data_IF_913426762712
#
_entry.id   IF_913426762712
#
_cell.length_a   1.000
_cell.length_b   1.000
_cell.length_c   1.000
_cell.angle_alpha   90.00
_cell.angle_beta   90.00
_cell.angle_gamma   90.00
#
_symmetry.space_group_name_H-M   'P 1'
#
loop_
_entity.id
_entity.type
_entity.pdbx_description
1 polymer ?
#
# COMPACT_ATOMS: atom_id res chain seq x y z
N UNK A 1 6.46 116.96 -68.69
CA UNK A 1 7.42 116.75 -70.05
C UNK A 1 7.12 114.95 -70.18
N UNK A 2 7.26 114.44 -71.60
CA UNK A 2 5.70 114.40 -72.20
C UNK A 2 5.37 112.88 -72.38
N UNK A 3 4.08 112.76 -71.88
CA UNK A 3 3.06 112.95 -73.01
C UNK A 3 3.42 111.95 -74.75
N UNK A 4 2.63 110.80 -74.53
CA UNK A 4 2.04 110.43 -75.78
C UNK A 4 2.16 108.58 -75.80
N UNK A 5 0.93 108.54 -76.45
CA UNK A 5 -0.25 108.46 -77.03
C UNK A 5 -0.24 107.62 -78.23
N UNK A 6 -1.78 107.04 -78.58
CA UNK A 6 -1.63 106.53 -79.81
C UNK A 6 -1.40 105.02 -80.18
N UNK A 7 -2.15 103.96 -80.11
CA UNK A 7 -3.57 103.79 -80.77
C UNK A 7 -3.59 103.80 -82.02
N UNK A 8 -3.65 102.80 -82.10
CA UNK A 8 -5.11 102.10 -83.31
C UNK A 8 -4.90 100.90 -84.26
N UNK A 9 -5.62 100.37 -83.85
CA UNK A 9 -6.52 99.54 -84.83
C UNK A 9 -5.97 98.84 -86.12
N UNK A 10 -6.94 97.15 -86.30
CA UNK A 10 -8.61 97.47 -86.66
C UNK A 10 -9.07 95.44 -85.98
N UNK A 11 -10.28 95.99 -86.13
CA UNK A 11 -11.21 94.86 -85.70
C UNK A 11 -10.94 93.35 -86.36
N UNK A 12 -12.01 92.56 -86.02
CA UNK A 12 -12.87 91.64 -86.23
C UNK A 12 -13.25 91.16 -84.85
N UNK A 13 -14.61 91.92 -84.94
CA UNK A 13 -15.49 90.99 -83.78
C UNK A 13 -16.54 90.19 -84.85
N UNK A 14 -16.25 88.51 -84.03
CA UNK A 14 -16.90 87.65 -83.83
C UNK A 14 -17.95 87.38 -82.54
N UNK A 15 -19.52 87.17 -82.73
CA UNK A 15 -19.84 87.37 -81.40
C UNK A 15 -20.03 86.05 -81.21
N UNK A 16 -19.73 85.53 -80.07
CA UNK A 16 -20.17 84.23 -79.41
C UNK A 16 -19.46 84.11 -77.97
N UNK A 17 -20.42 84.04 -77.04
CA UNK A 17 -20.17 83.26 -75.88
C UNK A 17 -21.54 82.56 -75.33
N UNK A 18 -21.88 82.03 -74.55
CA UNK A 18 -20.43 81.17 -74.08
C UNK A 18 -20.98 80.26 -73.32
N UNK A 19 -19.84 79.01 -72.98
CA UNK A 19 -20.41 77.12 -72.66
C UNK A 19 -19.22 77.24 -71.97
N UNK A 20 -18.56 77.88 -71.32
CA UNK A 20 -17.51 77.23 -70.03
C UNK A 20 -18.44 76.20 -69.09
N UNK A 21 -18.60 74.66 -69.54
CA UNK A 21 -19.04 73.77 -68.20
C UNK A 21 -17.97 73.37 -67.12
N UNK A 22 -18.12 74.33 -65.94
CA UNK A 22 -17.68 74.44 -64.99
C UNK A 22 -18.29 73.94 -64.22
N UNK A 23 -18.17 72.35 -64.46
CA UNK A 23 -18.60 71.22 -63.51
C UNK A 23 -18.08 71.62 -61.93
N UNK A 24 -18.25 72.66 -61.49
CA UNK A 24 -17.96 72.81 -60.41
C UNK A 24 -19.20 72.21 -58.59
N UNK A 25 -18.55 71.14 -58.49
CA UNK A 25 -19.35 70.48 -57.00
C UNK A 25 -18.09 71.15 -56.32
N UNK A 26 -18.48 72.01 -55.70
CA UNK A 26 -17.49 72.88 -54.88
C UNK A 26 -18.36 73.11 -53.66
N UNK A 27 -17.89 72.51 -52.35
CA UNK A 27 -18.00 73.56 -51.14
C UNK A 27 -18.23 72.69 -49.58
N UNK A 28 -19.46 71.50 -49.96
CA UNK A 28 -19.59 70.78 -48.45
C UNK A 28 -19.77 69.29 -48.18
N UNK A 29 -20.33 68.87 -49.48
CA UNK A 29 -20.64 67.44 -49.80
C UNK A 29 -19.48 66.61 -49.68
N UNK A 30 -18.14 67.18 -50.47
CA UNK A 30 -16.78 66.94 -50.83
C UNK A 30 -16.43 66.58 -49.01
N UNK A 31 -16.40 67.72 -48.46
CA UNK A 31 -16.04 67.92 -47.15
C UNK A 31 -16.50 66.87 -46.10
N UNK A 32 -17.72 66.81 -46.60
CA UNK A 32 -18.21 65.46 -45.55
C UNK A 32 -17.81 64.18 -45.99
N UNK A 33 -17.68 64.02 -47.31
CA UNK A 33 -17.12 62.61 -48.10
C UNK A 33 -15.72 62.15 -47.35
N UNK A 34 -14.78 63.20 -47.68
CA UNK A 34 -13.36 63.34 -47.21
C UNK A 34 -13.44 62.86 -45.71
N UNK A 35 -14.05 63.96 -44.84
CA UNK A 35 -14.58 63.55 -43.29
C UNK A 35 -15.08 61.84 -43.00
N UNK A 36 -15.79 61.55 -43.83
CA UNK A 36 -16.73 60.21 -43.57
C UNK A 36 -15.28 59.53 -43.59
N UNK A 37 -14.66 59.10 -45.12
CA UNK A 37 -13.42 58.45 -45.34
C UNK A 37 -12.66 58.51 -44.70
N UNK A 38 -12.18 60.16 -43.61
CA UNK A 38 -11.25 59.86 -43.01
C UNK A 38 -11.69 58.97 -41.54
N UNK A 39 -12.79 59.83 -40.95
CA UNK A 39 -13.62 59.01 -39.91
C UNK A 39 -13.47 57.42 -40.01
N UNK A 40 -13.83 56.76 -41.54
CA UNK A 40 -13.71 54.91 -41.43
C UNK A 40 -12.12 54.61 -41.55
N UNK A 41 -11.09 55.83 -41.76
CA UNK A 41 -9.98 55.44 -42.22
C UNK A 41 -9.26 54.92 -40.89
N UNK A 42 -9.03 55.91 -40.21
CA UNK A 42 -9.45 55.86 -38.68
C UNK A 42 -9.86 54.89 -37.94
N UNK A 43 -11.29 54.37 -37.85
CA UNK A 43 -12.16 53.19 -37.49
C UNK A 43 -11.18 51.94 -38.00
N UNK A 44 -10.59 51.86 -39.36
CA UNK A 44 -10.29 50.95 -39.46
C UNK A 44 -8.48 50.82 -39.19
N UNK A 45 -7.90 52.02 -38.88
CA UNK A 45 -6.99 52.02 -38.01
C UNK A 45 -6.66 51.54 -36.43
N UNK A 46 -7.63 52.14 -35.57
CA UNK A 46 -8.31 51.60 -34.53
C UNK A 46 -8.21 50.25 -34.57
N UNK A 47 -9.37 49.62 -35.30
CA UNK A 47 -9.69 48.10 -35.47
C UNK A 47 -7.87 46.95 -35.54
N UNK A 48 -7.63 47.60 -36.47
CA UNK A 48 -6.18 46.69 -37.09
C UNK A 48 -5.42 47.11 -35.57
N UNK A 49 -5.42 47.92 -35.00
CA UNK A 49 -4.27 48.42 -33.95
C UNK A 49 -4.96 47.51 -32.95
N UNK A 50 -6.20 47.81 -32.65
CA UNK A 50 -6.84 46.35 -31.38
C UNK A 50 -6.34 45.01 -31.45
N UNK A 51 -6.60 44.52 -33.18
CA UNK A 51 -6.63 42.78 -33.55
C UNK A 51 -4.74 42.73 -33.49
N UNK A 52 -3.96 43.39 -33.80
CA UNK A 52 -2.67 43.44 -33.78
C UNK A 52 -2.34 43.06 -31.94
N UNK A 53 -2.56 44.02 -30.78
CA UNK A 53 -2.84 44.15 -29.89
C UNK A 53 -3.14 42.65 -29.27
N UNK A 54 -4.81 42.57 -29.18
CA UNK A 54 -4.80 40.94 -29.44
C UNK A 54 -4.31 40.09 -29.85
N UNK A 55 -3.82 40.05 -30.34
CA UNK A 55 -3.04 38.98 -31.09
C UNK A 55 -1.44 39.12 -30.37
N UNK A 56 -0.88 40.33 -29.71
CA UNK A 56 0.33 40.17 -28.83
C UNK A 56 -0.10 39.67 -27.57
N UNK A 57 -1.41 40.35 -27.11
CA UNK A 57 -1.61 39.81 -25.00
C UNK A 57 -1.86 38.63 -25.54
N UNK A 58 -2.43 37.84 -26.64
CA UNK A 58 -3.25 36.01 -26.41
C UNK A 58 -1.69 35.54 -26.96
N UNK A 59 -0.84 36.11 -27.25
CA UNK A 59 0.59 35.20 -27.43
C UNK A 59 0.62 34.57 -28.59
N UNK A 60 -0.26 35.08 -29.68
CA UNK A 60 -0.55 34.35 -30.82
C UNK A 60 0.94 34.88 -31.75
N UNK A 61 1.40 33.20 -31.62
CA UNK A 61 2.88 33.89 -33.25
C UNK A 61 2.61 32.64 -34.20
N UNK A 62 3.59 32.51 -34.92
CA UNK A 62 3.40 32.21 -36.30
C UNK A 62 3.62 30.56 -35.82
N UNK A 63 4.02 29.80 -34.88
CA UNK A 63 4.44 28.19 -34.30
C UNK A 63 2.74 28.10 -33.38
N UNK A 64 2.34 29.24 -33.04
CA UNK A 64 1.14 28.55 -31.84
C UNK A 64 0.82 29.66 -30.93
N UNK A 65 -0.35 29.41 -29.88
CA UNK A 65 -0.99 29.88 -29.04
C UNK A 65 -0.47 29.54 -27.70
N UNK A 66 0.15 30.72 -27.74
CA UNK A 66 1.32 30.64 -25.80
C UNK A 66 1.90 29.20 -25.97
N UNK A 67 1.23 28.12 -24.81
CA UNK A 67 1.88 27.30 -24.96
C UNK A 67 1.72 25.93 -25.93
N UNK A 68 0.92 26.18 -26.46
CA UNK A 68 0.40 24.93 -27.80
C UNK A 68 1.05 25.55 -28.62
N UNK A 69 1.74 24.73 -29.28
CA UNK A 69 2.31 24.55 -30.92
C UNK A 69 1.72 24.05 -31.45
N UNK A 70 1.54 24.58 -32.69
CA UNK A 70 1.01 23.09 -33.81
C UNK A 70 2.38 22.96 -34.66
N UNK A 71 2.83 21.70 -35.01
CA UNK A 71 2.93 20.70 -35.59
C UNK A 71 2.93 20.29 -36.64
N UNK A 72 3.36 19.43 -37.77
CA UNK A 72 3.30 19.03 -38.64
C UNK A 72 2.22 17.60 -38.21
N UNK A 73 2.96 16.73 -37.28
CA UNK A 73 2.29 16.06 -36.55
C UNK A 73 1.30 16.12 -35.14
N UNK A 74 0.92 17.19 -35.06
CA UNK A 74 -0.23 17.34 -34.49
C UNK A 74 -0.04 18.71 -33.47
N UNK A 75 -0.69 18.68 -32.19
CA UNK A 75 -1.05 20.07 -30.95
C UNK A 75 0.14 19.56 -30.38
N UNK A 76 0.95 20.43 -30.20
CA UNK A 76 2.02 20.13 -29.14
C UNK A 76 2.35 21.32 -27.96
N UNK A 77 1.65 20.92 -26.60
CA UNK A 77 1.30 21.33 -25.31
C UNK A 77 3.19 21.95 -24.53
N UNK A 78 3.55 22.82 -24.39
CA UNK A 78 4.95 22.89 -23.96
C UNK A 78 4.53 24.08 -22.35
N UNK A 79 4.83 23.24 -21.15
CA UNK A 79 4.78 24.15 -20.31
C UNK A 79 3.40 23.73 -19.21
N UNK A 80 3.07 24.26 -18.21
CA UNK A 80 2.13 24.31 -17.57
C UNK A 80 0.57 24.32 -18.11
N UNK A 81 -0.62 23.25 -18.08
CA UNK A 81 -1.71 23.77 -18.69
C UNK A 81 -2.62 22.56 -17.69
N UNK A 82 -3.86 23.60 -17.60
CA UNK A 82 -5.03 23.34 -17.54
C UNK A 82 -6.22 22.66 -18.28
N UNK A 83 -6.82 21.49 -17.76
CA UNK A 83 -7.91 21.34 -18.71
C UNK A 83 -8.82 21.24 -17.77
N UNK A 84 -9.99 22.10 -18.44
CA UNK A 84 -11.28 21.82 -18.13
C UNK A 84 -12.28 20.72 -18.05
N UNK A 85 -11.41 19.81 -19.16
CA UNK A 85 -12.48 18.19 -19.20
C UNK A 85 -11.86 17.13 -19.15
N UNK A 86 -12.32 16.08 -19.38
CA UNK A 86 -11.74 14.94 -18.70
C UNK A 86 -10.64 14.91 -20.36
N UNK A 87 -9.61 14.39 -20.35
CA UNK A 87 -8.68 13.85 -21.63
C UNK A 87 -8.49 12.34 -22.20
N UNK A 88 -9.03 12.20 -23.13
CA UNK A 88 -9.17 10.75 -22.88
C UNK A 88 -7.26 10.72 -24.20
N UNK A 89 -6.99 10.09 -23.73
CA UNK A 89 -5.51 9.49 -24.77
C UNK A 89 -4.96 8.09 -25.31
N UNK A 90 -4.73 8.14 -26.29
CA UNK A 90 -4.78 6.03 -26.37
C UNK A 90 -3.58 5.92 -25.47
N UNK A 91 -2.38 6.38 -25.24
CA UNK A 91 -0.73 6.40 -24.59
C UNK A 91 -0.70 7.86 -24.28
N UNK A 92 -0.59 7.06 -22.41
CA UNK A 92 0.13 8.06 -21.42
C UNK A 92 1.82 7.79 -21.21
N UNK A 93 2.33 8.92 -21.37
CA UNK A 93 3.98 7.91 -21.86
C UNK A 93 4.60 9.57 -20.86
N UNK A 94 5.97 9.19 -20.08
CA UNK A 94 6.82 10.08 -19.52
C UNK A 94 7.73 10.05 -21.13
N UNK A 95 8.94 11.05 -20.73
CA UNK A 95 9.89 11.19 -21.84
C UNK A 95 11.14 10.42 -21.67
N UNK A 96 11.61 9.75 -22.02
CA UNK A 96 12.47 8.75 -22.42
C UNK A 96 13.61 9.13 -21.22
N UNK A 97 13.68 7.88 -20.40
CA UNK A 97 14.69 8.01 -18.62
C UNK A 97 13.78 9.44 -18.29
N UNK A 98 12.50 9.27 -18.05
CA UNK A 98 12.56 10.63 -16.95
C UNK A 98 10.80 9.31 -16.65
N UNK A 99 10.63 9.41 -15.19
CA UNK A 99 9.21 8.82 -14.41
C UNK A 99 7.66 9.92 -14.90
N UNK A 100 6.86 8.83 -14.92
CA UNK A 100 5.81 9.63 -14.53
C UNK A 100 5.20 10.17 -13.38
N UNK A 101 4.85 11.14 -13.29
CA UNK A 101 3.92 11.52 -11.84
C UNK A 101 3.17 12.42 -11.95
N UNK A 102 1.91 11.50 -11.23
CA UNK A 102 0.75 11.73 -10.91
C UNK A 102 0.83 12.01 -9.44
N UNK A 103 0.54 13.46 -9.41
CA UNK A 103 0.33 14.66 -8.08
C UNK A 103 -1.08 14.64 -7.81
N UNK A 104 -1.62 14.74 -6.32
CA UNK A 104 -3.03 15.19 -6.87
C UNK A 104 -2.89 15.23 -5.02
N UNK A 105 -3.78 16.35 -4.62
CA UNK A 105 -3.95 16.96 -3.02
C UNK A 105 -5.90 15.87 -2.48
N UNK A 106 -5.95 14.84 -3.77
CA UNK A 106 -7.37 13.55 -3.30
C UNK A 106 -6.56 12.27 -3.76
N UNK A 107 -7.36 11.15 -3.41
CA UNK A 107 -6.91 9.95 -4.16
C UNK A 107 -6.82 9.92 -5.24
N UNK A 108 -6.28 9.12 -5.71
CA UNK A 108 -5.83 9.18 -7.07
C UNK A 108 -6.22 7.33 -7.29
N UNK A 109 -7.17 7.15 -8.06
CA UNK A 109 -7.83 6.34 -8.56
C UNK A 109 -7.57 5.28 -10.07
N UNK A 110 -7.19 4.40 -10.52
CA UNK A 110 -7.04 3.55 -11.53
C UNK A 110 -7.97 2.57 -11.94
N UNK A 111 -8.83 3.08 -12.64
CA UNK A 111 -10.03 2.01 -13.14
C UNK A 111 -9.55 1.17 -14.26
N UNK A 112 -9.63 -0.24 -14.52
CA UNK A 112 -9.17 -0.77 -15.57
C UNK A 112 -10.85 -1.42 -16.00
N UNK A 113 -11.33 -1.50 -17.07
CA UNK A 113 -12.93 -1.40 -17.48
C UNK A 113 -12.90 -2.37 -18.63
N UNK A 114 -13.31 -3.38 -18.41
CA UNK A 114 -14.09 -4.44 -19.87
C UNK A 114 -15.26 -4.08 -19.88
N UNK A 115 -15.20 -3.62 -21.14
CA UNK A 115 -16.54 -2.45 -21.88
C UNK A 115 -16.49 -1.40 -20.96
N UNK A 116 -17.70 -1.13 -19.82
CA UNK A 116 -18.43 -0.25 -19.47
C UNK A 116 -18.25 -0.85 -17.98
N UNK A 117 -17.82 -2.09 -17.59
CA UNK A 117 -17.65 -2.89 -16.09
C UNK A 117 -16.13 -2.39 -15.40
N UNK A 118 -16.14 -1.83 -14.38
CA UNK A 118 -14.81 -1.96 -13.81
C UNK A 118 -14.36 -3.42 -13.38
N UNK A 119 -13.28 -3.72 -13.63
CA UNK A 119 -12.96 -5.25 -13.28
C UNK A 119 -11.43 -4.90 -12.30
N UNK A 120 -10.94 -4.15 -12.60
CA UNK A 120 -9.85 -3.76 -11.83
C UNK A 120 -9.77 -1.82 -11.13
N UNK A 121 -9.94 -2.14 -9.86
CA UNK A 121 -9.76 -0.78 -8.93
C UNK A 121 -8.19 -0.78 -8.11
N UNK A 122 -7.36 -0.14 -8.06
CA UNK A 122 -6.26 0.83 -7.72
C UNK A 122 -6.20 2.17 -7.05
N UNK A 123 -6.74 2.48 -6.04
CA UNK A 123 -6.74 3.47 -4.83
C UNK A 123 -5.90 3.87 -4.52
N UNK A 124 -4.79 5.24 -4.78
CA UNK A 124 -4.32 5.33 -4.13
C UNK A 124 -4.24 6.89 -3.04
N UNK A 125 -4.76 6.66 -1.84
CA UNK A 125 -5.36 7.55 -0.47
C UNK A 125 -4.32 7.97 0.10
N UNK A 126 -4.26 9.14 0.84
CA UNK A 126 -3.20 9.63 1.93
C UNK A 126 -3.13 8.59 3.47
N UNK A 127 -3.83 7.85 3.11
CA UNK A 127 -4.19 6.91 4.23
C UNK A 127 -3.95 5.24 4.02
N UNK A 128 -4.19 4.95 2.94
CA UNK A 128 -3.85 3.35 2.56
C UNK A 128 -4.11 3.59 1.03
N UNK A 129 -3.72 2.06 0.37
CA UNK A 129 -3.64 1.25 -0.97
C UNK A 129 -4.53 0.67 -0.96
N UNK A 130 -5.67 0.98 -1.48
CA UNK A 130 -6.58 -0.34 -1.64
C UNK A 130 -6.61 -1.25 -3.10
N UNK A 131 -6.60 -2.17 -3.21
CA UNK A 131 -6.70 -2.79 -4.55
C UNK A 131 -8.02 -3.51 -4.44
N UNK A 132 -8.96 -3.43 -5.68
CA UNK A 132 -9.72 -4.56 -5.95
C UNK A 132 -9.84 -5.39 -7.07
N UNK A 133 -9.47 -6.71 -7.01
CA UNK A 133 -9.36 -7.13 -8.37
C UNK A 133 -9.28 -8.68 -8.34
N UNK A 134 -9.46 -9.53 -8.91
CA UNK A 134 -9.13 -11.15 -9.33
C UNK A 134 -7.85 -11.75 -8.62
N UNK A 135 -7.05 -11.12 -8.37
CA UNK A 135 -5.44 -11.04 -8.45
C UNK A 135 -4.53 -10.04 -7.95
N UNK A 136 -4.06 -9.87 -6.80
CA UNK A 136 -2.77 -9.00 -6.78
C UNK A 136 -1.45 -9.67 -6.43
N UNK A 137 -0.46 -9.22 -6.94
CA UNK A 137 0.79 -9.87 -6.66
C UNK A 137 1.86 -8.65 -6.45
N UNK A 138 2.80 -8.91 -5.48
CA UNK A 138 3.82 -7.74 -5.13
C UNK A 138 5.47 -8.66 -5.51
N UNK A 139 5.94 -8.41 -6.75
CA UNK A 139 7.35 -9.07 -6.76
C UNK A 139 8.49 -7.81 -6.38
N UNK A 140 9.68 -9.23 -6.28
CA UNK A 140 10.72 -8.19 -6.17
C UNK A 140 10.97 -7.69 -7.88
N UNK A 141 12.38 -6.74 -7.54
CA UNK A 141 12.78 -6.23 -8.73
C UNK A 141 13.44 -7.42 -9.80
N UNK A 142 13.94 -8.41 -9.26
CA UNK A 142 14.59 -9.76 -10.23
C UNK A 142 13.08 -10.74 -10.43
N UNK A 143 12.13 -9.99 -10.47
CA UNK A 143 10.63 -10.97 -10.49
C UNK A 143 10.04 -11.88 -9.42
N UNK A 144 10.77 -12.30 -8.75
CA UNK A 144 10.43 -13.20 -7.28
C UNK A 144 9.55 -12.72 -6.97
N UNK A 145 8.17 -13.82 -6.72
CA UNK A 145 6.83 -13.00 -5.74
C UNK A 145 7.12 -12.97 -4.59
N UNK A 146 7.22 -12.10 -3.90
CA UNK A 146 7.07 -11.72 -2.47
C UNK A 146 5.52 -12.19 -1.70
N UNK A 147 4.24 -11.47 -2.36
CA UNK A 147 3.44 -11.54 -2.09
C UNK A 147 2.39 -11.97 -3.02
N UNK A 148 1.28 -12.41 -2.65
CA UNK A 148 0.02 -12.41 -3.52
C UNK A 148 -1.28 -13.27 -2.56
N UNK A 149 -2.53 -12.56 -3.37
CA UNK A 149 -3.79 -12.72 -3.05
C UNK A 149 -4.56 -12.66 -4.28
N UNK A 150 -5.41 -14.02 -4.17
CA UNK A 150 -6.89 -14.35 -4.81
C UNK A 150 -8.17 -14.63 -3.96
N UNK A 151 -8.85 -15.28 -4.56
CA UNK A 151 -9.99 -15.85 -4.21
C UNK A 151 -9.60 -17.02 -3.56
N UNK A 152 -8.76 -17.67 -3.82
CA UNK A 152 -8.58 -19.09 -3.49
C UNK A 152 -7.18 -19.14 -1.89
N UNK A 153 -6.46 -18.13 -2.37
CA UNK A 153 -5.16 -18.39 -1.25
C UNK A 153 -4.74 -16.72 -1.11
N UNK A 154 -3.95 -17.00 -0.22
CA UNK A 154 -2.71 -15.74 0.04
C UNK A 154 -1.39 -16.46 0.32
N UNK A 155 -0.55 -16.13 -0.41
CA UNK A 155 1.16 -16.63 -0.87
C UNK A 155 1.76 -15.49 -0.41
N UNK A 156 2.76 -16.05 0.99
CA UNK A 156 3.95 -15.26 1.14
C UNK A 156 4.87 -15.78 0.93
N UNK A 157 5.78 -15.02 -0.33
CA UNK A 157 7.26 -15.68 -1.10
C UNK A 157 8.38 -15.19 -0.04
N UNK A 158 7.69 -14.32 0.71
CA UNK A 158 9.80 -13.97 1.27
C UNK A 158 9.68 -15.07 2.12
N UNK A 159 11.18 -14.74 2.46
CA UNK A 159 12.25 -16.03 3.40
C UNK A 159 11.53 -15.97 4.94
N UNK A 160 11.33 -14.58 5.31
CA UNK A 160 10.82 -14.43 6.14
C UNK A 160 10.42 -13.43 6.59
N UNK A 161 8.53 -14.25 7.40
CA UNK A 161 7.52 -13.06 8.21
C UNK A 161 7.69 -12.90 9.03
N UNK A 162 7.90 -11.65 9.59
CA UNK A 162 7.89 -11.27 11.07
C UNK A 162 6.49 -10.35 11.11
N UNK A 163 5.46 -11.15 11.99
CA UNK A 163 4.29 -10.72 12.31
C UNK A 163 4.63 -9.80 13.35
N UNK A 164 4.32 -8.17 13.64
CA UNK A 164 4.88 -7.38 14.41
C UNK A 164 3.60 -6.65 15.00
N UNK A 165 2.62 -7.51 16.06
CA UNK A 165 1.66 -7.08 16.89
C UNK A 165 2.44 -7.01 17.96
N UNK A 166 1.41 -6.05 18.84
CA UNK A 166 1.67 -5.61 20.24
C UNK A 166 1.09 -6.53 21.24
N UNK A 167 0.33 -7.11 20.49
CA UNK A 167 -0.64 -8.60 21.49
C UNK A 167 -0.38 -9.79 20.57
N UNK A 168 0.40 -9.63 19.51
CA UNK A 168 1.39 -11.14 18.62
C UNK A 168 -0.02 -11.11 17.31
N UNK A 169 -0.01 -12.10 17.23
CA UNK A 169 -1.47 -12.40 16.27
C UNK A 169 -2.01 -13.74 16.57
N UNK A 170 -3.36 -13.99 16.44
CA UNK A 170 -4.41 -15.25 16.65
C UNK A 170 -4.63 -15.54 15.62
N UNK A 171 -4.34 -17.06 15.46
CA UNK A 171 -5.06 -17.83 14.39
C UNK A 171 -5.89 -18.74 15.12
N UNK A 172 -7.24 -18.42 14.33
CA UNK A 172 -8.84 -19.22 14.34
C UNK A 172 -9.02 -20.33 14.37
N UNK A 173 -7.87 -20.84 13.43
CA UNK A 173 -7.33 -22.46 12.96
C UNK A 173 -6.68 -22.65 13.47
N UNK A 174 -5.95 -24.03 13.14
CA UNK A 174 -5.48 -24.93 12.88
C UNK A 174 -3.92 -24.55 11.73
N UNK A 175 -2.85 -24.08 12.65
CA UNK A 175 -1.39 -23.24 11.58
C UNK A 175 -0.61 -24.67 11.26
N UNK A 176 -0.33 -25.19 10.49
CA UNK A 176 -0.02 -27.00 9.95
C UNK A 176 1.52 -26.58 9.72
N UNK A 177 2.85 -26.62 10.32
CA UNK A 177 4.18 -26.39 10.00
C UNK A 177 4.96 -27.91 10.65
N UNK A 178 6.14 -28.01 9.31
CA UNK A 178 6.46 -29.34 9.81
C UNK A 178 7.70 -28.99 11.10
N UNK A 179 7.91 -28.05 11.16
CA UNK A 179 9.13 -27.71 12.45
C UNK A 179 8.48 -26.80 13.11
N UNK A 180 8.59 -26.48 14.75
CA UNK A 180 8.28 -24.96 15.42
C UNK A 180 10.08 -25.03 15.93
N UNK A 181 10.34 -23.80 16.42
CA UNK A 181 11.56 -23.96 16.95
C UNK A 181 11.78 -22.36 17.08
N UNK A 182 12.35 -21.74 18.11
CA UNK A 182 13.08 -20.33 19.00
C UNK A 182 14.18 -19.73 18.07
N UNK A 183 14.34 -18.63 18.37
CA UNK A 183 15.30 -17.81 17.54
C UNK A 183 16.81 -18.34 18.06
N UNK A 184 17.81 -18.49 17.98
CA UNK A 184 19.57 -19.00 18.16
C UNK A 184 19.02 -18.27 20.06
N UNK A 185 19.50 -18.89 20.66
CA UNK A 185 19.82 -18.27 22.10
C UNK A 185 18.30 -17.81 22.93
N UNK A 186 17.38 -18.39 21.98
CA UNK A 186 16.18 -18.25 22.97
C UNK A 186 15.00 -19.16 23.19
N UNK A 187 14.52 -19.49 24.31
CA UNK A 187 13.61 -20.64 24.47
C UNK A 187 12.66 -20.51 24.02
N UNK A 188 12.30 -21.76 23.64
CA UNK A 188 10.80 -22.29 22.50
C UNK A 188 10.08 -22.20 24.16
N UNK A 189 8.99 -21.44 23.71
CA UNK A 189 7.95 -21.10 24.97
C UNK A 189 6.29 -21.77 24.59
N UNK A 190 5.90 -22.46 24.41
CA UNK A 190 4.70 -22.82 24.60
C UNK A 190 3.55 -23.14 26.17
N UNK A 191 2.95 -21.70 25.77
CA UNK A 191 2.05 -21.93 26.95
C UNK A 191 0.73 -21.25 27.53
N UNK A 192 0.38 -21.79 28.04
CA UNK A 192 -1.90 -21.46 28.03
C UNK A 192 -1.47 -20.90 29.69
N UNK A 193 -1.29 -20.00 29.85
CA UNK A 193 -1.91 -19.22 30.93
C UNK A 193 -3.25 -19.06 31.63
N UNK A 194 -4.32 -19.33 30.95
CA UNK A 194 -5.39 -19.41 31.66
C UNK A 194 -6.28 -20.56 31.53
N UNK A 195 -5.79 -21.55 30.35
CA UNK A 195 -6.60 -23.20 30.08
C UNK A 195 -4.86 -23.64 30.32
N UNK A 196 -5.53 -25.35 28.82
CA UNK A 196 -4.98 -25.86 28.94
C UNK A 196 -3.63 -25.80 27.51
N UNK A 197 -2.58 -26.57 27.75
CA UNK A 197 -1.78 -26.56 26.11
C UNK A 197 -1.87 -28.21 25.76
N UNK A 198 -2.11 -28.87 25.11
CA UNK A 198 -2.25 -30.17 25.14
C UNK A 198 -1.89 -30.76 23.50
N UNK A 199 -0.97 -32.11 24.15
CA UNK A 199 0.27 -32.13 22.65
C UNK A 199 -0.01 -33.51 22.64
N UNK A 200 -0.98 -33.58 21.38
CA UNK A 200 -1.20 -35.21 20.98
C UNK A 200 -0.54 -35.69 20.01
N UNK A 201 -0.80 -36.73 19.42
CA UNK A 201 0.70 -37.45 18.39
C UNK A 201 0.48 -38.44 18.16
N UNK A 202 0.26 -38.78 16.59
CA UNK A 202 -0.44 -40.16 16.71
C UNK A 202 0.29 -41.39 16.53
N UNK A 203 1.99 -41.30 16.13
CA UNK A 203 3.08 -41.97 16.74
C UNK A 203 3.56 -42.14 18.30
N UNK A 204 2.86 -40.91 19.58
CA UNK A 204 3.42 -40.83 20.52
C UNK A 204 3.98 -39.10 20.60
N UNK A 205 4.33 -39.15 22.04
CA UNK A 205 4.73 -37.81 21.81
C UNK A 205 6.23 -37.63 22.87
N UNK A 206 7.67 -37.64 21.88
CA UNK A 206 8.73 -37.55 22.45
C UNK A 206 9.10 -36.68 23.17
N UNK A 207 9.42 -36.27 24.44
CA UNK A 207 10.32 -35.37 25.25
C UNK A 207 11.56 -35.35 25.72
N UNK A 208 12.61 -34.97 24.73
CA UNK A 208 14.17 -35.36 24.71
C UNK A 208 14.67 -33.45 25.16
N UNK A 209 15.68 -33.90 25.92
CA UNK A 209 17.12 -32.76 26.50
C UNK A 209 18.22 -33.20 26.31
N UNK A 210 19.05 -33.34 25.15
CA UNK A 210 19.91 -33.99 24.99
C UNK A 210 21.40 -32.95 25.73
N UNK A 211 20.85 -31.65 26.40
CA UNK A 211 21.69 -31.09 27.04
C UNK A 211 20.69 -30.57 27.86
N UNK A 212 21.09 -30.81 29.54
CA UNK A 212 20.07 -30.13 30.17
C UNK A 212 19.32 -31.07 31.23
N UNK A 213 18.44 -30.42 32.00
CA UNK A 213 17.31 -31.03 32.64
C UNK A 213 15.92 -31.14 31.88
N UNK A 214 15.33 -31.94 31.93
CA UNK A 214 13.59 -31.81 32.11
C UNK A 214 12.96 -31.59 33.42
N UNK A 215 12.22 -30.36 33.91
CA UNK A 215 11.87 -30.42 34.83
C UNK A 215 10.48 -29.93 34.28
N UNK A 216 9.43 -30.77 35.08
CA UNK A 216 7.90 -30.61 35.47
C UNK A 216 7.52 -30.33 36.75
N UNK A 217 7.22 -28.84 36.73
CA UNK A 217 6.05 -28.42 37.72
C UNK A 217 5.05 -28.13 38.10
N UNK A 218 4.05 -28.61 38.92
CA UNK A 218 2.56 -28.61 39.18
C UNK A 218 2.63 -27.63 40.39
N UNK A 219 1.08 -26.75 40.22
CA UNK A 219 0.77 -26.15 41.45
C UNK A 219 0.14 -27.22 42.81
N UNK A 220 -1.00 -28.61 41.50
CA UNK A 220 -2.03 -28.90 42.54
C UNK A 220 -1.36 -30.68 42.22
N UNK A 221 -1.59 -30.77 41.14
CA UNK A 221 -1.43 -32.61 41.09
C UNK A 221 -0.25 -32.55 39.59
N UNK A 222 0.30 -33.91 39.94
CA UNK A 222 1.03 -34.24 38.57
C UNK A 222 0.66 -35.77 38.22
N UNK A 223 -0.30 -35.91 37.57
CA UNK A 223 -0.91 -36.89 37.20
C UNK A 223 -0.29 -37.82 35.86
N UNK A 224 0.88 -38.76 36.43
CA UNK A 224 1.03 -39.51 34.63
C UNK A 224 0.00 -40.79 34.95
N UNK A 225 -0.26 -41.35 33.89
CA UNK A 225 -1.14 -42.32 33.95
C UNK A 225 -0.80 -43.41 32.36
N UNK A 226 -0.71 -44.35 32.12
CA UNK A 226 -0.60 -45.60 31.27
C UNK A 226 -2.09 -46.29 30.82
N UNK A 227 -2.67 -46.16 30.08
CA UNK A 227 -4.34 -46.74 30.07
C UNK A 227 -3.55 -48.80 29.33
N UNK A 228 -2.58 -48.86 28.64
CA UNK A 228 -2.64 -49.75 28.14
C UNK A 228 -0.90 -50.19 28.11
N UNK A 229 -0.26 -49.68 28.60
CA UNK A 229 1.16 -50.01 29.07
C UNK A 229 2.04 -49.83 30.12
N UNK A 230 3.30 -49.52 30.83
CA UNK A 230 3.69 -49.38 31.55
C UNK A 230 3.94 -47.56 31.79
N UNK A 231 4.32 -47.63 33.39
CA UNK A 231 5.37 -46.22 33.24
C UNK A 231 6.82 -46.13 33.73
N UNK A 232 7.35 -46.52 32.86
CA UNK A 232 9.32 -46.99 33.37
C UNK A 232 9.75 -45.38 33.60
N UNK A 233 10.35 -45.57 35.02
CA UNK A 233 11.40 -44.89 35.47
C UNK A 233 12.71 -45.49 35.41
N UNK A 234 13.64 -44.59 34.71
CA UNK A 234 15.01 -45.53 34.43
C UNK A 234 15.88 -44.30 35.19
N UNK A 235 16.12 -44.57 36.09
CA UNK A 235 17.05 -43.74 36.43
C UNK A 235 18.19 -44.17 37.71
N UNK A 236 19.40 -43.82 37.79
CA UNK A 236 20.05 -44.13 38.84
C UNK A 236 19.37 -43.92 40.22
N UNK A 237 18.65 -42.71 40.41
CA UNK A 237 18.26 -42.67 41.41
C UNK A 237 16.72 -42.08 41.43
N UNK A 238 15.82 -42.16 42.07
CA UNK A 238 14.28 -42.03 41.76
C UNK A 238 14.17 -41.41 43.42
N UNK A 239 13.61 -39.89 43.57
CA UNK A 239 13.03 -39.60 45.09
C UNK A 239 12.21 -39.13 45.01
N UNK A 240 11.81 -39.27 46.27
CA UNK A 240 10.01 -39.28 46.17
C UNK A 240 10.06 -38.51 47.71
N UNK A 241 10.74 -37.13 47.90
CA UNK A 241 10.67 -36.65 49.03
C UNK A 241 9.66 -35.99 49.74
N UNK A 242 9.55 -35.45 51.09
CA UNK A 242 8.50 -35.35 51.56
C UNK A 242 7.35 -36.00 51.96
N UNK A 243 7.37 -37.27 51.78
CA UNK A 243 6.39 -38.32 51.95
C UNK A 243 5.59 -38.30 52.88
N UNK A 244 4.21 -37.99 53.23
CA UNK A 244 4.10 -37.93 54.96
C UNK A 244 4.31 -39.14 55.60
N UNK A 245 4.75 -39.38 56.56
CA UNK A 245 5.27 -39.88 57.80
C UNK A 245 4.42 -40.50 58.43
N UNK A 246 3.95 -42.02 58.26
CA UNK A 246 3.30 -42.51 59.07
C UNK A 246 3.57 -42.13 61.17
N UNK A 247 2.13 -42.25 61.05
CA UNK A 247 1.96 -42.73 62.57
C UNK A 247 2.01 -44.06 63.05
N UNK A 248 3.24 -44.33 64.06
CA UNK A 248 2.86 -45.68 63.95
C UNK A 248 1.80 -45.79 65.67
N UNK A 249 1.01 -46.61 65.46
CA UNK A 249 -0.32 -46.94 66.51
C UNK A 249 0.08 -47.97 66.67
N UNK A 250 0.42 -48.29 68.15
CA UNK A 250 0.64 -49.89 68.61
C UNK A 250 -0.39 -50.65 68.96
N UNK A 251 -1.75 -50.08 69.02
CA UNK A 251 -2.97 -50.31 69.47
C UNK A 251 -3.62 -49.95 68.00
N UNK A 252 -3.76 -51.57 66.73
CA UNK A 252 -4.98 -52.14 66.63
C UNK A 252 -5.57 -51.58 65.59
N UNK A 253 -5.70 -49.95 64.91
CA UNK A 253 -6.37 -49.62 64.00
C UNK A 253 -5.59 -49.82 62.85
N UNK A 254 -6.39 -49.93 61.63
CA UNK A 254 -5.46 -50.24 60.47
C UNK A 254 -5.12 -49.16 59.81
N UNK A 255 -3.70 -48.68 59.55
CA UNK A 255 -2.80 -48.01 59.32
C UNK A 255 -3.32 -47.54 57.54
N UNK A 256 -3.47 -46.41 57.38
CA UNK A 256 -4.17 -45.77 56.17
C UNK A 256 -2.99 -45.42 55.33
N UNK A 257 -1.90 -44.86 55.73
CA UNK A 257 -0.40 -45.23 55.20
C UNK A 257 0.42 -46.11 55.16
N UNK A 258 1.15 -46.46 54.42
CA UNK A 258 1.84 -47.20 54.52
C UNK A 258 3.40 -46.44 53.61
N UNK A 259 4.86 -47.57 53.75
CA UNK A 259 5.89 -46.88 53.51
C UNK A 259 6.13 -47.90 52.04
N UNK A 260 6.19 -47.62 50.72
CA UNK A 260 6.28 -48.87 50.02
C UNK A 260 8.23 -49.08 49.65
N UNK A 261 9.03 -50.07 49.61
CA UNK A 261 9.76 -50.67 49.83
C UNK A 261 10.18 -51.40 49.03
N UNK A 262 11.53 -51.43 48.44
CA UNK A 262 11.89 -51.58 46.87
C UNK A 262 12.80 -52.68 47.38
N UNK A 263 12.65 -54.00 47.14
CA UNK A 263 14.10 -54.84 46.83
C UNK A 263 14.79 -54.81 46.18
N UNK A 264 15.80 -55.22 46.36
CA UNK A 264 16.77 -55.42 45.16
C UNK A 264 17.10 -56.08 43.71
N UNK A 265 16.09 -57.12 44.09
CA UNK A 265 15.31 -57.59 43.09
C UNK A 265 14.41 -56.95 42.29
N UNK A 266 13.78 -55.72 42.26
CA UNK A 266 12.98 -54.75 41.80
C UNK A 266 11.30 -55.03 42.32
N UNK A 267 11.26 -55.96 43.15
CA UNK A 267 9.72 -56.48 44.19
C UNK A 267 10.01 -54.59 44.92
N UNK A 268 8.11 -54.76 44.72
CA UNK A 268 7.72 -53.77 45.87
C UNK A 268 7.20 -54.09 46.94
N UNK A 269 7.03 -53.74 48.04
CA UNK A 269 6.66 -54.23 49.17
C UNK A 269 5.64 -53.41 50.07
N UNK A 270 4.91 -53.23 50.90
CA UNK A 270 4.58 -52.20 51.70
C UNK A 270 4.49 -52.48 52.84
N UNK A 271 5.05 -50.94 54.01
CA UNK A 271 6.03 -51.61 55.08
C UNK A 271 4.63 -50.57 55.84
N UNK A 272 4.56 -51.07 57.53
CA UNK A 272 4.09 -50.61 58.16
C UNK A 272 4.80 -48.70 58.27
N UNK A 273 3.86 -47.62 57.61
CA UNK A 273 4.65 -46.45 57.97
C UNK A 273 4.72 -45.66 59.48
N UNK A 274 6.74 -45.13 59.85
CA UNK A 274 6.86 -45.13 60.96
C UNK A 274 7.68 -43.46 60.84
N UNK A 275 7.83 -43.47 62.39
CA UNK A 275 8.85 -41.98 62.20
C UNK A 275 10.28 -41.85 61.58
N UNK A 276 10.68 -43.17 61.36
CA UNK A 276 11.87 -43.58 60.41
C UNK A 276 12.10 -44.53 59.51
N UNK A 277 12.21 -44.15 58.72
CA UNK A 277 12.09 -45.53 57.58
C UNK A 277 12.31 -47.30 58.07
N UNK A 278 11.08 -48.01 58.03
CA UNK A 278 10.73 -49.03 58.48
C UNK A 278 10.68 -50.03 57.36
N UNK A 279 11.53 -49.64 56.22
CA UNK A 279 11.73 -50.66 55.49
C UNK A 279 12.90 -51.50 55.31
N UNK A 280 13.13 -52.46 56.29
CA UNK A 280 13.67 -53.70 56.57
C UNK A 280 13.42 -54.91 55.56
N UNK A 281 14.29 -55.59 55.27
CA UNK A 281 14.60 -56.61 54.44
C UNK A 281 13.60 -57.63 54.73
N UNK A 282 12.47 -57.77 54.18
CA UNK A 282 11.52 -59.22 54.44
C UNK A 282 12.12 -60.09 53.35
N UNK A 283 12.71 -61.19 53.84
CA UNK A 283 13.42 -62.08 53.07
C UNK A 283 12.81 -63.08 52.21
N UNK A 284 11.05 -63.07 52.83
CA UNK A 284 9.70 -63.80 52.19
C UNK A 284 9.58 -63.67 50.83
N UNK A 285 9.61 -61.55 50.45
CA UNK A 285 9.56 -61.09 49.48
C UNK A 285 10.46 -60.87 48.38
N UNK A 286 11.31 -60.66 49.05
CA UNK A 286 12.51 -59.95 48.63
C UNK A 286 13.91 -60.96 47.92
N UNK A 287 13.03 -62.50 48.45
CA UNK A 287 13.89 -63.49 47.34
C UNK A 287 13.86 -63.85 46.74
#
# INVERSE_FOLDING_TARGET
>A
MPQEQYTNRDTMHSSEGPHIYKVGIYGWRKRCLYFFVLLLMILILVNLAMTIWILKVMNFTIDGMGNLRITEKGLRLEGDSEFLKPLYAKEIRSRPRNPLYLQSARNVTVNILNETKVVTRLVAGSRAIEACGKRFEVKSNSGKLLFSADDNEVVVGAERLRVLGAEGTVFPKSIETPHVRADPFKELRLESPTRSLVMEAPKGVEINAEAGSLEAMCRTDLRLESKDGEIKLDAAKIKLPRLPRGLYSSTGSRQKVFEICVCPNGRLFLSQAGAGSTCQINTSVCS
#
